data_IF_735275864264
#
_entry.id   IF_735275864264
#
_cell.length_a   1.000
_cell.length_b   1.000
_cell.length_c   1.000
_cell.angle_alpha   90.00
_cell.angle_beta   90.00
_cell.angle_gamma   90.00
#
_symmetry.space_group_name_H-M   'P 1'
#
loop_
_entity.id
_entity.type
_entity.pdbx_description
1 polymer ?
#
# COMPACT_ATOMS: atom_id res chain seq x y z
N UNK A 1 17.67 17.37 -8.55
CA UNK A 1 17.30 16.58 -7.59
C UNK A 1 16.85 15.50 -7.84
N UNK A 2 17.65 14.20 -7.78
CA UNK A 2 16.66 12.82 -8.42
C UNK A 2 15.85 12.48 -7.39
N UNK A 3 15.77 11.98 -6.21
CA UNK A 3 14.31 11.73 -5.21
C UNK A 3 14.21 12.76 -4.97
N UNK A 4 12.65 12.66 -4.57
CA UNK A 4 12.01 13.38 -3.38
C UNK A 4 11.31 11.91 -2.44
N UNK A 5 12.05 11.82 -1.18
CA UNK A 5 11.48 10.45 -0.63
C UNK A 5 10.26 11.75 0.49
N UNK A 6 9.20 10.46 0.26
CA UNK A 6 8.40 11.31 1.43
C UNK A 6 7.26 10.09 1.93
N UNK A 7 7.32 10.55 3.38
CA UNK A 7 6.94 9.75 4.56
C UNK A 7 6.07 10.34 5.30
N UNK A 8 4.41 9.33 4.95
CA UNK A 8 3.17 10.23 5.97
C UNK A 8 3.37 9.58 6.89
N UNK A 9 3.12 9.94 7.80
CA UNK A 9 3.07 10.24 9.62
C UNK A 9 1.83 10.27 10.19
N UNK A 10 1.26 9.23 11.20
CA UNK A 10 0.33 9.26 11.59
C UNK A 10 0.63 8.71 13.78
N UNK A 11 1.19 9.52 14.36
CA UNK A 11 1.76 8.84 15.64
C UNK A 11 2.31 7.41 15.36
N UNK A 12 3.37 7.41 15.30
CA UNK A 12 4.37 6.33 14.60
C UNK A 12 6.21 6.98 15.01
N UNK A 13 6.35 7.93 15.92
CA UNK A 13 7.54 8.38 16.09
C UNK A 13 8.70 7.37 16.14
N UNK A 14 8.71 6.29 16.94
CA UNK A 14 9.83 5.60 16.89
C UNK A 14 10.57 4.75 15.32
N UNK A 15 8.84 4.21 14.65
CA UNK A 15 8.66 4.00 13.25
C UNK A 15 9.64 5.21 12.12
N UNK A 16 8.84 6.20 12.86
CA UNK A 16 9.51 7.43 11.82
C UNK A 16 11.20 7.69 12.21
N UNK A 17 11.58 7.55 13.64
CA UNK A 17 12.96 7.72 13.73
C UNK A 17 13.60 6.80 12.97
N UNK A 18 13.35 5.62 13.04
CA UNK A 18 14.06 4.21 12.51
C UNK A 18 14.14 4.10 11.08
N UNK A 19 12.80 5.19 10.05
CA UNK A 19 13.01 4.96 8.54
C UNK A 19 13.89 6.31 8.32
N UNK A 20 13.75 7.16 8.96
CA UNK A 20 14.89 8.71 8.56
C UNK A 20 16.11 8.44 8.85
N UNK A 21 16.46 7.83 9.80
CA UNK A 21 18.04 6.81 9.71
C UNK A 21 18.67 6.28 8.87
N UNK A 22 17.26 5.24 8.76
CA UNK A 22 17.90 4.30 7.47
C UNK A 22 17.94 5.06 5.85
N UNK A 23 17.33 6.37 5.78
CA UNK A 23 17.33 6.95 4.45
C UNK A 23 18.91 7.82 4.76
N UNK A 24 19.06 8.76 6.15
CA UNK A 24 20.22 9.29 5.89
C UNK A 24 21.47 8.52 6.20
N UNK A 25 21.52 7.11 6.60
CA UNK A 25 22.45 6.25 6.70
C UNK A 25 22.84 5.56 5.64
N UNK A 26 21.88 4.77 4.38
CA UNK A 26 22.10 4.17 3.26
C UNK A 26 21.83 5.17 2.06
N UNK A 27 21.41 5.77 1.68
CA UNK A 27 21.04 6.95 0.71
C UNK A 27 22.87 7.69 0.75
N UNK A 28 23.86 7.14 -0.77
CA UNK A 28 24.80 8.36 -0.55
C UNK A 28 25.17 8.61 -1.98
N UNK A 29 24.56 8.13 -3.11
CA UNK A 29 25.26 7.71 -4.36
C UNK A 29 23.67 8.62 -5.31
N UNK A 30 22.86 9.07 -5.10
CA UNK A 30 21.73 10.01 -5.40
C UNK A 30 21.40 11.26 -5.12
N UNK A 31 21.25 12.50 -5.05
CA UNK A 31 20.45 13.26 -4.54
C UNK A 31 19.64 13.37 -3.64
N UNK A 32 19.04 13.56 -2.54
CA UNK A 32 17.73 13.49 -2.23
C UNK A 32 16.51 14.47 -1.29
N UNK A 33 15.83 14.87 -1.53
CA UNK A 33 15.31 15.70 -0.44
C UNK A 33 14.09 14.96 0.38
N UNK A 34 13.60 14.97 1.34
CA UNK A 34 12.84 14.39 2.49
C UNK A 34 11.69 14.93 2.46
N UNK A 35 10.64 14.55 2.51
CA UNK A 35 9.44 14.97 3.27
C UNK A 35 8.93 14.12 3.76
N UNK A 36 8.32 15.10 5.29
CA UNK A 36 7.80 14.61 6.06
C UNK A 36 6.69 15.03 5.87
N UNK A 37 5.06 14.32 6.02
CA UNK A 37 3.77 15.04 6.33
C UNK A 37 2.86 13.92 6.85
N UNK A 38 3.19 14.98 8.05
CA UNK A 38 2.29 14.97 9.25
C UNK A 38 1.06 14.70 9.22
N UNK A 39 0.38 13.80 9.56
CA UNK A 39 -1.18 13.76 9.33
C UNK A 39 -1.86 14.08 10.94
N UNK A 40 -1.84 14.90 11.71
CA UNK A 40 -1.66 15.64 12.92
C UNK A 40 -1.97 14.02 14.03
N UNK A 41 -0.33 14.38 14.38
CA UNK A 41 0.40 12.96 15.43
C UNK A 41 0.73 14.01 16.72
N UNK A 42 0.08 13.49 17.36
CA UNK A 42 0.48 13.88 19.03
C UNK A 42 1.62 13.12 19.71
N UNK A 43 2.11 12.38 18.90
CA UNK A 43 3.26 11.27 20.01
C UNK A 43 4.52 12.56 19.74
N UNK A 44 4.15 13.60 19.75
CA UNK A 44 5.86 14.43 19.36
C UNK A 44 7.05 13.54 18.24
N UNK A 45 6.46 13.31 17.06
CA UNK A 45 7.19 12.79 16.30
C UNK A 45 7.58 14.30 15.28
N UNK A 46 6.92 15.00 15.19
CA UNK A 46 7.62 15.84 14.02
C UNK A 46 8.65 16.56 14.78
N UNK A 47 8.08 17.34 16.27
CA UNK A 47 9.62 17.80 17.02
C UNK A 47 10.58 17.08 17.02
N UNK A 48 11.01 15.44 17.24
CA UNK A 48 11.83 14.86 17.46
C UNK A 48 12.85 14.65 15.80
N UNK A 49 11.69 14.50 14.93
CA UNK A 49 12.13 14.68 13.27
C UNK A 49 12.85 15.80 12.80
N UNK A 50 11.93 17.37 13.38
CA UNK A 50 12.96 18.05 13.13
C UNK A 50 14.57 18.36 14.13
N UNK A 51 14.16 18.09 14.59
CA UNK A 51 15.17 18.16 16.09
C UNK A 51 16.81 17.55 15.51
N UNK A 52 16.50 16.44 15.14
CA UNK A 52 17.34 15.08 14.46
C UNK A 52 17.66 15.60 13.16
N UNK A 53 16.95 16.07 12.12
CA UNK A 53 17.31 15.96 11.16
C UNK A 53 16.75 17.22 10.15
N UNK A 54 17.03 18.63 10.41
CA UNK A 54 16.88 19.66 10.79
C UNK A 54 16.08 20.55 9.11
N UNK A 55 17.06 19.15 8.36
CA UNK A 55 16.98 19.66 6.92
C UNK A 55 15.74 18.95 6.41
N UNK A 56 15.10 18.29 6.67
CA UNK A 56 13.57 17.47 6.37
C UNK A 56 12.88 18.57 6.39
N UNK A 57 12.04 18.43 4.49
CA UNK A 57 10.75 19.32 4.32
C UNK A 57 9.77 18.80 5.42
N UNK A 58 8.74 19.61 6.01
CA UNK A 58 7.73 19.00 6.69
C UNK A 58 6.63 19.82 6.53
N UNK A 59 5.28 18.99 6.04
CA UNK A 59 3.93 19.39 5.68
C UNK A 59 3.50 18.60 7.23
N UNK A 60 2.46 19.24 8.30
CA UNK A 60 1.39 19.36 9.50
C UNK A 60 0.37 19.83 8.99
N UNK A 61 -0.93 18.78 9.36
CA UNK A 61 -2.01 18.88 8.86
C UNK A 61 -2.29 18.66 10.20
N UNK A 62 -3.87 19.55 10.17
CA UNK A 62 -4.88 19.81 11.31
C UNK A 62 -5.52 18.18 11.51
N UNK A 63 -5.33 17.50 10.64
CA UNK A 63 -6.32 16.10 10.65
C UNK A 63 -5.74 15.05 9.76
N UNK A 64 -5.84 13.69 9.93
CA UNK A 64 -5.33 12.45 9.10
C UNK A 64 -6.38 12.61 7.81
N UNK A 65 -5.29 12.83 7.09
CA UNK A 65 -6.27 13.15 5.73
C UNK A 65 -6.25 11.59 4.78
N UNK A 66 -5.30 10.78 5.42
CA UNK A 66 -5.09 9.23 4.94
C UNK A 66 -4.18 9.47 3.95
N UNK A 67 -3.66 8.43 3.43
CA UNK A 67 -2.14 8.07 2.71
C UNK A 67 -2.14 9.01 1.52
N UNK A 68 -3.16 9.32 0.27
CA UNK A 68 -2.75 9.45 -0.83
C UNK A 68 -3.36 10.88 -0.78
N UNK A 69 -3.85 11.57 -0.08
CA UNK A 69 -4.35 13.22 0.04
C UNK A 69 -3.07 13.83 0.82
N UNK A 70 -2.39 13.13 1.52
CA UNK A 70 -1.24 13.41 2.77
C UNK A 70 0.25 13.21 1.21
N UNK A 71 0.75 12.48 0.48
CA UNK A 71 1.30 12.09 -0.31
C UNK A 71 0.99 13.47 -1.21
N UNK A 72 0.10 13.70 -1.76
CA UNK A 72 -0.54 14.44 -2.87
C UNK A 72 0.05 15.95 -2.52
N UNK A 73 0.23 16.57 -1.46
CA UNK A 73 0.53 17.85 -0.88
C UNK A 73 2.04 18.01 -0.84
N UNK A 74 3.00 16.72 -0.35
CA UNK A 74 4.49 16.89 -1.21
C UNK A 74 4.92 16.57 -2.49
N UNK A 75 3.78 15.81 -3.00
CA UNK A 75 3.92 15.30 -5.06
C UNK A 75 3.89 17.28 -5.26
N UNK A 76 3.21 18.14 -4.63
CA UNK A 76 2.97 19.64 -5.74
C UNK A 76 3.70 20.02 -4.82
N UNK A 77 4.78 20.02 -4.28
CA UNK A 77 5.82 20.79 -3.69
C UNK A 77 7.63 20.01 -4.17
N UNK A 78 7.13 18.70 -4.31
CA UNK A 78 8.92 17.41 -4.67
C UNK A 78 9.47 18.19 -5.80
N UNK A 79 11.08 18.04 -5.80
CA UNK A 79 11.90 19.11 -6.76
C UNK A 79 12.59 17.69 -7.44
N UNK A 80 11.91 16.52 -6.88
CA UNK A 80 13.23 15.52 -7.37
C UNK A 80 12.36 15.23 -8.90
N UNK A 81 13.22 14.31 -9.76
CA UNK A 81 12.57 13.50 -10.70
C UNK A 81 12.08 12.31 -10.64
N UNK A 82 12.06 11.65 -9.63
CA UNK A 82 11.21 10.91 -8.87
C UNK A 82 10.46 10.86 -7.59
N UNK A 83 9.55 10.63 -6.98
CA UNK A 83 8.87 10.41 -6.04
C UNK A 83 9.58 8.50 -5.27
N UNK A 84 10.05 8.85 -4.22
CA UNK A 84 9.87 7.79 -3.29
C UNK A 84 8.95 7.77 -2.09
N UNK A 85 7.69 7.21 -2.37
CA UNK A 85 7.03 6.44 -1.57
C UNK A 85 7.77 5.77 -0.25
N UNK A 86 7.48 6.09 1.06
CA UNK A 86 8.45 5.32 1.93
C UNK A 86 7.48 5.84 3.10
N UNK A 87 6.59 4.23 3.63
CA UNK A 87 6.05 4.16 5.24
C UNK A 87 7.21 4.40 5.94
N UNK A 88 6.61 4.66 7.23
CA UNK A 88 7.21 5.24 8.40
C UNK A 88 7.83 4.02 9.39
N UNK A 89 6.75 2.40 8.51
CA UNK A 89 7.17 1.24 9.37
C UNK A 89 7.88 0.55 8.47
N UNK A 90 8.39 1.28 6.97
CA UNK A 90 10.08 0.58 6.67
C UNK A 90 11.05 1.34 6.65
N UNK A 91 12.37 0.14 6.69
CA UNK A 91 13.57 0.78 6.66
C UNK A 91 14.64 0.68 5.34
N UNK A 92 14.89 1.20 4.72
CA UNK A 92 15.89 0.96 3.46
C UNK A 92 17.18 0.42 3.99
N UNK A 93 17.24 -0.98 3.40
CA UNK A 93 18.76 -1.73 3.41
C UNK A 93 19.62 -1.74 2.34
N UNK A 94 21.05 -1.31 2.93
CA UNK A 94 21.91 -0.95 1.78
C UNK A 94 21.80 0.31 0.91
N UNK A 95 21.86 -0.28 -0.78
CA UNK A 95 22.08 0.79 -1.73
C UNK A 95 19.71 0.95 -2.27
N UNK A 96 18.91 0.63 -1.15
CA UNK A 96 17.90 0.15 -2.14
C UNK A 96 17.54 1.05 -3.35
N UNK A 97 17.70 2.88 -2.19
CA UNK A 97 16.82 4.13 -2.95
C UNK A 97 17.78 3.79 -4.13
N UNK A 98 19.04 3.67 -4.40
CA UNK A 98 20.17 4.39 -5.34
C UNK A 98 19.85 2.41 -6.73
N UNK A 99 19.36 1.43 -6.02
CA UNK A 99 19.21 0.26 -6.94
C UNK A 99 17.58 0.55 -7.77
N UNK A 100 16.64 1.05 -7.09
CA UNK A 100 15.67 1.59 -7.63
C UNK A 100 15.60 2.64 -8.48
N UNK A 101 16.35 3.99 -8.50
CA UNK A 101 16.71 4.83 -8.79
C UNK A 101 17.51 4.45 -10.56
N UNK A 102 18.64 3.41 -10.30
CA UNK A 102 19.09 3.20 -11.51
C UNK A 102 18.66 2.32 -12.30
N UNK A 103 17.86 1.78 -11.75
CA UNK A 103 16.58 0.87 -12.15
C UNK A 103 15.62 1.52 -13.46
N UNK A 104 15.11 2.67 -12.98
CA UNK A 104 14.39 3.71 -13.00
C UNK A 104 14.73 4.41 -14.50
N UNK A 105 16.00 5.00 -14.39
CA UNK A 105 16.66 5.30 -15.36
C UNK A 105 17.30 4.56 -16.15
N UNK A 106 17.71 3.51 -16.20
CA UNK A 106 17.89 2.36 -17.17
C UNK A 106 16.71 1.81 -18.04
N UNK A 107 15.78 2.06 -17.54
CA UNK A 107 14.34 1.89 -18.10
C UNK A 107 13.34 3.26 -18.30
N UNK A 108 13.22 3.92 -19.18
CA UNK A 108 12.61 4.88 -19.38
C UNK A 108 11.05 4.71 -19.75
N UNK A 109 10.55 3.45 -19.96
CA UNK A 109 9.19 2.93 -20.13
C UNK A 109 8.71 2.89 -18.71
N UNK A 110 9.14 2.66 -17.61
CA UNK A 110 8.59 2.36 -16.29
C UNK A 110 8.46 3.09 -15.38
N UNK A 111 7.35 3.18 -14.78
CA UNK A 111 6.52 4.49 -14.77
C UNK A 111 6.51 4.45 -12.87
N UNK A 112 6.19 3.12 -12.87
CA UNK A 112 6.21 2.82 -10.77
C UNK A 112 7.64 1.26 -10.99
N UNK A 113 8.00 1.45 -9.84
CA UNK A 113 8.90 0.23 -9.28
C UNK A 113 8.93 0.21 -7.78
N UNK A 114 8.97 -1.01 -7.35
CA UNK A 114 9.04 -1.65 -5.86
C UNK A 114 10.05 -2.53 -5.57
N UNK A 115 10.84 -2.24 -4.64
CA UNK A 115 11.79 -3.42 -4.15
C UNK A 115 11.31 -4.19 -3.37
N UNK A 116 11.66 -5.41 -2.68
CA UNK A 116 11.39 -6.79 -1.67
C UNK A 116 11.19 -6.40 -0.84
N UNK A 117 9.79 -6.04 0.58
CA UNK A 117 9.69 -6.66 1.44
C UNK A 117 10.41 -7.58 2.14
N UNK A 118 10.98 -7.06 3.33
CA UNK A 118 11.22 -7.90 4.18
C UNK A 118 10.56 -7.87 5.93
N UNK A 119 10.04 -9.10 6.54
CA UNK A 119 9.74 -8.89 7.30
C UNK A 119 11.29 -8.65 9.00
N UNK A 120 11.24 -8.39 9.80
CA UNK A 120 12.26 -7.94 11.04
C UNK A 120 12.94 -9.06 10.92
N UNK A 121 12.63 -10.20 11.09
CA UNK A 121 13.35 -11.76 10.75
C UNK A 121 13.84 -12.03 9.67
N UNK A 122 14.25 -10.93 8.45
CA UNK A 122 14.86 -10.86 7.29
C UNK A 122 14.31 -12.16 5.96
N UNK A 123 12.96 -12.46 6.80
CA UNK A 123 11.82 -13.87 5.80
C UNK A 123 11.16 -12.81 4.76
N UNK A 124 10.85 -13.10 3.87
CA UNK A 124 10.44 -12.40 2.58
C UNK A 124 8.42 -11.93 2.41
N UNK A 125 8.73 -10.65 2.74
CA UNK A 125 6.82 -9.91 2.72
C UNK A 125 6.73 -10.42 1.30
N UNK A 126 5.33 -10.73 0.97
CA UNK A 126 4.61 -10.06 -0.19
C UNK A 126 4.89 -8.39 -0.60
N UNK A 127 5.66 -8.25 -1.89
CA UNK A 127 5.87 -6.83 -2.13
C UNK A 127 4.85 -6.62 -3.28
N UNK A 128 4.38 -7.54 -3.85
CA UNK A 128 3.49 -7.02 -5.37
C UNK A 128 2.40 -7.15 -5.28
N UNK A 129 0.93 -6.61 -5.99
CA UNK A 129 -0.45 -7.30 -5.93
C UNK A 129 -1.03 -6.93 -7.30
N UNK A 130 -2.28 -7.92 -7.16
CA UNK A 130 -2.60 -8.28 -8.67
C UNK A 130 -3.89 -6.89 -8.67
N UNK A 131 -4.44 -6.52 -9.90
CA UNK A 131 -5.58 -5.37 -9.90
C UNK A 131 -6.72 -6.58 -9.59
N UNK A 132 -7.30 -5.69 -9.07
CA UNK A 132 -8.86 -6.73 -8.64
C UNK A 132 -9.57 -7.00 -9.37
N UNK A 133 -10.26 -8.43 -9.99
CA UNK A 133 -10.93 -8.62 -10.86
C UNK A 133 -12.13 -9.77 -10.21
N UNK A 134 -13.19 -9.89 -10.94
CA UNK A 134 -14.01 -11.01 -10.75
C UNK A 134 -13.66 -12.08 -10.77
N UNK A 135 -12.21 -12.36 -11.42
CA UNK A 135 -11.57 -13.69 -11.08
C UNK A 135 -11.14 -14.09 -9.45
N UNK A 136 -10.10 -12.34 -9.06
CA UNK A 136 -9.96 -12.96 -7.89
C UNK A 136 -10.18 -12.71 -7.07
N UNK A 137 -12.08 -12.52 -7.29
CA UNK A 137 -12.87 -12.46 -5.82
C UNK A 137 -13.62 -13.88 -5.61
N UNK A 138 -13.86 -14.45 -6.79
CA UNK A 138 -15.14 -15.67 -6.63
C UNK A 138 -13.64 -17.02 -6.57
N UNK A 139 -12.70 -16.90 -6.77
CA UNK A 139 -11.60 -17.92 -7.03
C UNK A 139 -10.45 -17.69 -6.04
N UNK A 140 -9.96 -18.92 -5.32
CA UNK A 140 -8.80 -18.54 -4.48
C UNK A 140 -7.34 -18.24 -5.22
N UNK A 141 -6.52 -17.48 -5.14
CA UNK A 141 -5.30 -16.96 -5.88
C UNK A 141 -4.63 -17.68 -6.10
N UNK A 142 -4.81 -19.13 -5.34
CA UNK A 142 -3.86 -20.40 -5.28
C UNK A 142 -3.74 -20.76 -6.56
N UNK A 143 -5.70 -21.19 -6.91
CA UNK A 143 -5.41 -21.94 -7.99
C UNK A 143 -5.72 -20.47 -9.33
N UNK A 144 -5.88 -19.71 -9.04
CA UNK A 144 -5.58 -18.57 -10.35
C UNK A 144 -3.97 -18.76 -10.70
N UNK A 145 -3.29 -19.00 -9.56
CA UNK A 145 -1.58 -19.17 -10.07
C UNK A 145 -1.26 -19.91 -10.94
N UNK A 146 -2.10 -21.40 -10.52
CA UNK A 146 -1.70 -22.81 -11.46
C UNK A 146 -2.26 -22.66 -12.92
N UNK A 147 -3.57 -21.98 -12.90
CA UNK A 147 -4.10 -21.93 -14.22
C UNK A 147 -3.63 -20.77 -15.03
N UNK A 148 -3.12 -19.19 -14.52
CA UNK A 148 -2.78 -18.47 -14.98
C UNK A 148 -1.52 -17.82 -14.56
N UNK A 149 -0.27 -18.44 -14.51
CA UNK A 149 0.70 -18.01 -13.89
C UNK A 149 1.41 -16.51 -14.16
N UNK A 150 1.15 -16.82 -15.57
CA UNK A 150 2.08 -15.22 -15.80
C UNK A 150 0.72 -13.58 -15.44
N UNK A 151 -0.78 -14.51 -15.17
CA UNK A 151 -1.59 -13.11 -14.90
C UNK A 151 -1.45 -12.57 -13.59
N UNK A 152 -1.15 -13.69 -12.85
CA UNK A 152 -1.01 -13.70 -11.13
C UNK A 152 0.14 -14.41 -10.73
N UNK A 153 1.51 -13.59 -11.05
CA UNK A 153 2.83 -14.16 -10.91
C UNK A 153 3.19 -14.36 -9.47
N UNK A 154 3.77 -15.48 -8.71
CA UNK A 154 3.76 -16.02 -7.32
C UNK A 154 4.30 -14.89 -6.60
N UNK A 155 3.72 -14.72 -5.71
CA UNK A 155 3.92 -13.18 -4.22
C UNK A 155 4.96 -14.53 -3.19
N UNK A 156 5.50 -15.53 -3.80
CA UNK A 156 6.02 -16.33 -2.49
C UNK A 156 7.51 -16.92 -3.46
N UNK A 157 7.72 -16.74 -4.66
CA UNK A 157 8.69 -16.93 -5.56
C UNK A 157 9.68 -15.89 -5.18
N UNK A 158 10.70 -16.62 -5.22
CA UNK A 158 12.36 -16.10 -5.66
C UNK A 158 12.53 -15.52 -6.64
N UNK A 159 12.40 -14.39 -6.78
CA UNK A 159 12.81 -13.82 -8.42
C UNK A 159 14.12 -13.28 -7.96
N UNK A 160 15.28 -13.59 -9.25
CA UNK A 160 16.58 -12.47 -9.03
C UNK A 160 16.58 -11.70 -9.67
N UNK A 161 16.12 -11.54 -10.45
CA UNK A 161 16.12 -10.11 -12.00
C UNK A 161 14.29 -9.36 -11.75
N UNK A 162 14.21 -8.31 -12.22
CA UNK A 162 13.24 -7.98 -12.30
C UNK A 162 12.28 -8.77 -12.98
N UNK A 163 10.72 -8.21 -12.54
CA UNK A 163 9.62 -8.44 -13.06
C UNK A 163 8.73 -7.62 -13.36
N UNK A 164 8.17 -7.25 -14.51
CA UNK A 164 6.69 -6.66 -14.59
C UNK A 164 5.45 -7.42 -13.97
N UNK A 165 4.99 -6.53 -13.11
CA UNK A 165 3.75 -6.81 -11.85
C UNK A 165 2.69 -5.73 -12.40
N UNK A 166 1.29 -5.69 -12.04
CA UNK A 166 0.27 -5.22 -12.05
C UNK A 166 -0.08 -3.73 -11.14
N UNK A 167 0.69 -3.95 -9.89
CA UNK A 167 1.00 -3.03 -9.11
C UNK A 167 2.07 -3.68 -7.83
N UNK A 168 2.40 -2.55 -7.23
CA UNK A 168 2.96 -2.49 -5.83
C UNK A 168 2.61 -2.87 -4.79
N UNK A 169 3.08 -3.20 -3.36
CA UNK A 169 2.51 -2.68 -1.83
C UNK A 169 3.07 -1.00 -1.99
N UNK A 170 2.33 -0.39 -0.95
CA UNK A 170 2.74 1.11 -0.89
C UNK A 170 3.49 1.15 -0.03
N UNK A 171 4.46 0.27 0.72
CA UNK A 171 5.61 0.61 1.50
C UNK A 171 6.60 1.16 1.19
N UNK A 172 6.84 0.75 0.56
CA UNK A 172 8.16 1.35 -0.28
C UNK A 172 7.93 1.49 -1.93
N UNK A 173 8.09 2.80 -2.79
CA UNK A 173 7.72 2.88 -4.19
C UNK A 173 8.03 3.59 -4.82
N UNK A 174 8.82 3.47 -6.18
CA UNK A 174 9.64 5.08 -6.83
C UNK A 174 8.83 4.85 -7.89
N UNK A 175 8.45 6.72 -8.20
CA UNK A 175 7.20 6.49 -9.44
C UNK A 175 8.16 7.94 -10.19
N UNK A 176 8.38 7.96 -11.75
CA UNK A 176 8.70 8.62 -12.32
C UNK A 176 7.50 9.87 -12.46
N UNK A 177 7.91 11.13 -12.43
CA UNK A 177 7.84 12.57 -12.43
C UNK A 177 6.67 12.62 -13.33
N UNK A 178 7.58 12.83 -14.56
CA UNK A 178 6.87 12.23 -16.14
C UNK A 178 5.79 11.92 -15.85
N UNK A 179 5.82 10.43 -15.70
CA UNK A 179 4.59 9.61 -15.54
C UNK A 179 3.48 10.39 -14.61
N UNK A 180 3.42 10.76 -13.65
CA UNK A 180 2.60 11.44 -12.35
C UNK A 180 2.44 12.19 -13.07
N UNK A 181 2.65 12.89 -14.36
CA UNK A 181 2.74 14.50 -14.57
C UNK A 181 1.16 13.97 -15.99
N UNK A 182 1.60 13.20 -16.42
CA UNK A 182 0.74 12.51 -17.66
C UNK A 182 -0.45 11.93 -17.19
N UNK A 183 -0.59 11.41 -15.71
CA UNK A 183 -1.47 10.34 -15.52
C UNK A 183 -2.35 11.05 -14.19
N UNK A 184 -1.53 11.83 -13.63
CA UNK A 184 -2.15 12.81 -12.35
C UNK A 184 -1.28 11.70 -11.35
N UNK A 185 -1.94 12.51 -10.30
CA UNK A 185 -1.35 11.87 -8.88
C UNK A 185 -2.31 10.89 -8.13
N UNK A 186 -2.15 10.54 -6.87
CA UNK A 186 -2.76 9.94 -6.12
C UNK A 186 -4.37 10.49 -6.29
N UNK A 187 -5.55 9.34 -6.46
CA UNK A 187 -6.78 9.50 -6.51
C UNK A 187 -7.16 9.69 -4.54
N UNK A 188 -7.20 10.85 -3.92
CA UNK A 188 -7.80 11.20 -2.52
C UNK A 188 -9.31 10.42 -2.02
N UNK A 189 -10.06 10.23 -3.45
CA UNK A 189 -11.31 9.66 -2.89
C UNK A 189 -10.94 8.22 -1.73
N UNK A 190 -9.71 7.75 -2.35
CA UNK A 190 -8.73 6.70 -1.41
C UNK A 190 -8.42 6.89 -0.17
N UNK A 191 -8.97 6.82 0.74
CA UNK A 191 -8.33 7.04 2.26
C UNK A 191 -6.90 6.42 3.15
N UNK A 192 -7.45 5.32 2.17
CA UNK A 192 -6.66 4.15 2.55
C UNK A 192 -6.59 2.51 1.66
N UNK A 193 -5.98 1.91 1.52
CA UNK A 193 -5.84 0.75 0.30
C UNK A 193 -5.98 1.22 -1.01
N UNK A 194 -5.55 0.42 -1.75
CA UNK A 194 -5.63 0.36 -3.61
C UNK A 194 -5.35 1.86 -4.06
N UNK A 195 -5.16 3.13 -3.42
CA UNK A 195 -4.90 3.93 -3.87
C UNK A 195 -3.54 3.96 -4.95
N UNK A 196 -2.34 3.21 -4.49
CA UNK A 196 -1.32 2.65 -5.71
C UNK A 196 -1.65 1.69 -6.74
N UNK A 197 -2.66 0.64 -6.30
CA UNK A 197 -3.42 -0.03 -7.19
C UNK A 197 -3.78 0.58 -8.48
N UNK A 198 -4.77 1.65 -8.34
CA UNK A 198 -5.83 2.54 -8.97
C UNK A 198 -4.69 3.53 -9.78
N UNK A 199 -3.38 3.71 -9.27
CA UNK A 199 -2.42 4.49 -10.07
C UNK A 199 -1.17 3.70 -10.82
N UNK A 200 -1.13 2.46 -10.58
CA UNK A 200 -0.45 1.97 -11.05
C UNK A 200 -1.54 1.33 -12.18
N UNK A 201 -2.88 1.39 -12.23
CA UNK A 201 -4.03 1.02 -13.48
C UNK A 201 -3.72 1.80 -14.41
N UNK A 202 -4.02 3.23 -13.69
CA UNK A 202 -3.92 4.48 -14.72
C UNK A 202 -2.54 4.56 -15.54
N UNK A 203 -1.55 4.14 -14.98
CA UNK A 203 0.03 4.20 -15.34
C UNK A 203 -0.33 3.20 -16.72
N UNK A 204 -1.03 1.92 -16.71
CA UNK A 204 -1.06 0.96 -17.27
C UNK A 204 -1.74 1.77 -18.77
N UNK A 205 -2.61 1.84 -18.50
CA UNK A 205 -3.94 2.94 -19.69
C UNK A 205 -3.39 3.64 -20.35
N UNK A 206 -1.87 4.36 -19.80
CA UNK A 206 -1.11 5.31 -20.68
C UNK A 206 0.25 4.57 -21.37
N UNK A 207 0.66 3.39 -21.05
CA UNK A 207 1.60 2.14 -21.46
C UNK A 207 2.53 2.69 -21.00
N UNK A 208 2.38 2.71 -19.21
CA UNK A 208 3.43 2.66 -18.55
C UNK A 208 3.42 1.75 -17.79
N UNK A 209 4.96 0.96 -17.41
CA UNK A 209 5.00 -0.17 -16.79
C UNK A 209 5.27 0.08 -15.24
N UNK A 210 5.13 -1.44 -14.88
CA UNK A 210 5.15 -1.39 -13.23
C UNK A 210 6.55 -2.38 -13.08
N UNK A 211 7.20 -2.75 -11.91
CA UNK A 211 8.09 -3.42 -12.21
C UNK A 211 8.62 -3.66 -10.45
N UNK A 212 8.73 -4.65 -10.37
CA UNK A 212 9.76 -5.34 -8.72
C UNK A 212 10.85 -5.18 -9.32
N UNK A 213 11.53 -4.95 -8.18
CA UNK A 213 12.81 -5.20 -8.57
C UNK A 213 13.81 -5.88 -7.12
N UNK A 214 14.09 -7.12 -7.37
CA UNK A 214 14.82 -7.75 -6.30
C UNK A 214 15.12 -7.43 -5.23
N UNK A 215 16.46 -6.72 -6.13
CA UNK A 215 17.52 -6.55 -5.65
C UNK A 215 17.51 -4.78 -4.66
N UNK A 216 16.38 -4.25 -4.69
CA UNK A 216 16.17 -3.09 -4.05
C UNK A 216 15.87 -3.65 -2.62
N UNK A 217 16.11 -3.92 -1.22
CA UNK A 217 15.44 -4.46 0.09
C UNK A 217 15.01 -3.54 1.07
N UNK A 218 14.02 -3.61 1.66
CA UNK A 218 13.54 -3.06 2.71
C UNK A 218 12.97 -3.69 3.97
N UNK A 219 12.92 -3.29 4.80
CA UNK A 219 12.66 -4.16 5.76
C UNK A 219 10.87 -3.13 6.08
N UNK A 220 10.12 -4.06 6.63
CA UNK A 220 8.56 -3.26 6.43
C UNK A 220 8.14 -4.18 7.88
N UNK A 221 8.24 -3.27 8.91
CA UNK A 221 7.46 -3.60 10.15
C UNK A 221 5.50 -4.06 10.34
N UNK A 222 5.16 -4.81 9.28
CA UNK A 222 4.10 -4.94 8.92
C UNK A 222 3.02 -4.75 9.58
N UNK A 223 1.75 -3.65 9.57
CA UNK A 223 0.57 -3.42 10.66
C UNK A 223 1.07 -2.73 12.30
N UNK A 224 2.17 -2.36 12.51
CA UNK A 224 2.23 -1.26 13.54
C UNK A 224 1.97 -0.47 13.64
N UNK A 225 1.61 -0.03 12.59
CA UNK A 225 1.15 1.85 11.88
C UNK A 225 -0.62 1.54 12.09
N UNK A 226 -1.17 0.49 11.91
CA UNK A 226 -2.13 0.56 11.66
C UNK A 226 -2.89 -0.68 12.04
N UNK A 227 -3.84 -0.72 13.66
CA UNK A 227 -4.24 -1.94 14.30
C UNK A 227 -4.69 -3.02 13.56
N UNK A 228 -5.01 -4.16 14.28
CA UNK A 228 -6.22 -5.62 13.76
C UNK A 228 -7.67 -5.05 13.67
N UNK A 229 -8.28 -3.49 12.92
CA UNK A 229 -9.35 -3.51 13.47
C UNK A 229 -10.18 -3.84 12.62
N UNK A 230 -12.16 -3.99 13.03
CA UNK A 230 -13.17 -3.97 11.54
C UNK A 230 -12.66 -2.91 10.85
N UNK A 231 -12.63 -1.97 11.56
CA UNK A 231 -12.56 -0.78 10.45
C UNK A 231 -11.43 -0.52 9.56
N UNK A 232 -9.98 -1.50 9.71
CA UNK A 232 -9.43 -1.67 8.37
C UNK A 232 -9.75 -2.23 7.48
N UNK A 233 -10.64 -3.49 7.74
CA UNK A 233 -11.93 -4.25 6.98
C UNK A 233 -12.67 -3.46 5.97
N UNK A 234 -13.40 -2.60 7.27
CA UNK A 234 -14.14 -1.89 6.27
C UNK A 234 -13.71 -0.67 5.28
N UNK A 235 -12.52 -0.03 5.59
CA UNK A 235 -11.75 0.87 4.82
C UNK A 235 -11.37 0.47 3.46
N UNK A 236 -10.50 -1.53 3.47
CA UNK A 236 -10.29 -1.92 2.56
C UNK A 236 -11.62 -2.34 1.45
N UNK A 237 -12.64 -2.71 1.95
CA UNK A 237 -13.58 -3.25 1.44
C UNK A 237 -13.99 -1.95 0.65
N UNK A 238 -14.27 -0.78 1.36
CA UNK A 238 -14.71 0.33 0.61
C UNK A 238 -13.62 0.97 -0.52
N UNK A 239 -12.76 0.59 -0.74
CA UNK A 239 -11.90 0.49 -1.23
C UNK A 239 -11.71 0.32 -3.01
N UNK A 240 -12.03 -1.42 -2.09
CA UNK A 240 -12.12 -1.91 -3.26
C UNK A 240 -13.60 -1.53 -3.90
N UNK A 241 -14.44 -1.54 -3.64
CA UNK A 241 -16.01 -1.13 -4.01
C UNK A 241 -15.83 0.42 -4.65
N UNK A 242 -15.37 1.08 -4.34
CA UNK A 242 -14.91 2.49 -5.34
C UNK A 242 -13.90 1.95 -6.31
N UNK A 243 -12.84 0.99 -6.31
CA UNK A 243 -12.04 1.06 -7.83
C UNK A 243 -13.12 0.19 -9.12
N UNK A 244 -14.04 -0.85 -8.20
CA UNK A 244 -14.86 -1.50 -9.32
C UNK A 244 -15.77 -0.44 -9.83
N UNK A 245 -16.28 0.19 -8.45
CA UNK A 245 -17.02 1.03 -10.05
C UNK A 245 -16.50 2.27 -10.37
N UNK A 246 -15.31 2.89 -10.57
CA UNK A 246 -14.74 3.87 -10.89
C UNK A 246 -14.32 2.69 -12.25
N UNK A 247 -13.88 1.54 -12.26
CA UNK A 247 -13.24 0.55 -13.34
C UNK A 247 -13.85 -0.07 -14.29
N UNK A 248 -15.06 -0.43 -13.32
CA UNK A 248 -15.42 -1.55 -13.72
C UNK A 248 -17.18 -1.81 -13.63
N UNK A 249 -18.31 -0.33 -14.02
CA UNK A 249 -18.94 0.19 -13.19
C UNK A 249 -20.06 -1.23 -14.43
N UNK A 250 -20.27 -0.99 -15.29
CA UNK A 250 -21.04 -2.12 -15.64
C UNK A 250 -21.59 -3.60 -14.89
N UNK A 251 -19.90 -4.07 -14.67
CA UNK A 251 -20.33 -5.49 -13.44
C UNK A 251 -20.22 -5.08 -12.43
N UNK A 252 -19.97 -3.81 -11.99
CA UNK A 252 -20.11 -3.36 -10.47
C UNK A 252 -21.01 -4.35 -9.89
N UNK A 253 -22.55 -4.28 -9.75
CA UNK A 253 -23.53 -5.02 -9.36
C UNK A 253 -23.18 -6.46 -8.76
N UNK A 254 -23.07 -6.88 -10.29
CA UNK A 254 -22.39 -8.62 -10.07
C UNK A 254 -21.39 -8.00 -8.90
N UNK A 255 -20.60 -7.52 -9.03
CA UNK A 255 -18.83 -7.74 -7.90
C UNK A 255 -19.83 -7.51 -6.61
N UNK A 256 -20.52 -6.81 -6.69
CA UNK A 256 -21.01 -6.06 -4.97
C UNK A 256 -22.31 -7.41 -4.15
N UNK A 257 -22.51 -7.90 -5.22
CA UNK A 257 -23.67 -8.96 -5.07
C UNK A 257 -22.84 -10.88 -4.77
N UNK A 258 -21.36 -10.77 -5.42
CA UNK A 258 -20.42 -11.52 -5.34
C UNK A 258 -19.97 -11.47 -3.94
N UNK A 259 -19.19 -10.56 -3.93
CA UNK A 259 -18.99 -10.21 -2.31
C UNK A 259 -19.54 -10.32 -1.22
N UNK A 260 -20.79 -9.54 -1.33
CA UNK A 260 -22.13 -9.44 -0.26
C UNK A 260 -22.13 -11.17 0.23
N UNK A 261 -22.35 -12.06 -0.79
CA UNK A 261 -22.71 -13.49 -0.56
C UNK A 261 -21.33 -14.25 0.24
N UNK A 262 -20.49 -13.50 -0.61
CA UNK A 262 -19.02 -14.56 0.07
C UNK A 262 -19.44 -13.56 1.70
N UNK A 263 -19.25 -12.64 1.96
CA UNK A 263 -19.37 -12.27 3.54
C UNK A 263 -20.56 -13.33 4.28
N UNK A 264 -21.77 -13.15 3.95
CA UNK A 264 -22.65 -14.24 4.09
C UNK A 264 -21.90 -15.57 4.41
N UNK A 265 -21.46 -16.28 3.53
CA UNK A 265 -21.00 -17.60 3.65
C UNK A 265 -19.81 -17.77 4.96
N UNK A 266 -19.05 -16.68 4.74
CA UNK A 266 -17.78 -16.98 5.72
C UNK A 266 -18.52 -16.13 7.26
N UNK A 267 -19.81 -15.45 7.06
CA UNK A 267 -20.34 -15.52 8.72
C UNK A 267 -20.87 -16.32 8.97
N UNK A 268 -21.38 -17.46 7.87
CA UNK A 268 -22.13 -18.77 8.80
C UNK A 268 -21.14 -19.92 8.65
N UNK A 269 -19.92 -19.88 7.91
CA UNK A 269 -18.61 -20.63 8.36
C UNK A 269 -17.72 -20.09 9.51
N UNK A 270 -17.70 -19.09 10.10
CA UNK A 270 -17.50 -18.66 11.55
C UNK A 270 -18.41 -18.74 12.53
N UNK A 271 -19.43 -18.84 12.35
CA UNK A 271 -20.37 -19.12 13.57
C UNK A 271 -20.35 -20.82 13.94
N UNK A 272 -20.51 -21.53 12.81
CA UNK A 272 -20.64 -23.08 13.05
C UNK A 272 -18.73 -23.27 13.79
N UNK A 273 -18.03 -22.51 12.98
CA UNK A 273 -16.54 -22.58 13.87
C UNK A 273 -16.74 -22.17 15.84
N UNK A 274 -17.51 -21.34 16.14
CA UNK A 274 -17.96 -21.23 17.31
C UNK A 274 -18.39 -21.94 17.87
N UNK A 275 -19.85 -22.64 17.44
CA UNK A 275 -20.48 -23.94 17.79
C UNK A 275 -19.57 -25.03 18.14
N UNK A 276 -18.97 -25.15 17.21
CA UNK A 276 -18.50 -26.68 17.07
C UNK A 276 -17.20 -26.11 18.61
N UNK A 277 -16.50 -25.00 18.73
CA UNK A 277 -15.77 -24.43 19.74
C UNK A 277 -16.54 -24.16 21.42
N UNK A 278 -17.67 -24.60 21.41
CA UNK A 278 -18.63 -23.70 22.16
C UNK A 278 -18.45 -22.56 22.79
N UNK A 279 -17.72 -21.60 21.66
CA UNK A 279 -17.14 -20.12 22.21
C UNK A 279 -15.32 -20.05 22.70
N UNK A 280 -15.21 -20.67 22.94
CA UNK A 280 -13.92 -20.93 23.44
C UNK A 280 -12.66 -20.55 22.59
N UNK A 281 -12.60 -20.90 21.36
CA UNK A 281 -11.83 -20.31 20.69
C UNK A 281 -12.01 -19.35 19.68
N UNK A 282 -11.23 -17.94 20.78
CA UNK A 282 -10.94 -16.93 20.46
C UNK A 282 -10.75 -16.22 19.27
N UNK A 283 -9.96 -16.81 18.19
CA UNK A 283 -9.64 -16.65 16.53
C UNK A 283 -11.41 -16.75 16.15
N UNK A 284 -11.76 -17.77 16.06
CA UNK A 284 -13.33 -18.49 16.00
C UNK A 284 -14.13 -17.55 16.03
N UNK A 285 -14.18 -16.79 17.54
CA UNK A 285 -15.10 -15.49 17.96
C UNK A 285 -14.98 -14.30 17.15
N UNK A 286 -13.72 -13.79 17.35
CA UNK A 286 -13.52 -13.01 16.81
C UNK A 286 -13.47 -12.77 15.36
N UNK A 287 -13.62 -13.72 14.41
CA UNK A 287 -13.61 -13.57 12.85
C UNK A 287 -15.09 -13.14 12.76
N UNK A 288 -15.97 -14.11 13.20
CA UNK A 288 -17.72 -14.15 13.54
C UNK A 288 -17.84 -12.72 13.74
N UNK A 289 -17.52 -12.25 14.71
CA UNK A 289 -17.19 -10.71 15.04
C UNK A 289 -17.60 -9.53 13.79
N UNK A 290 -16.17 -9.92 13.64
CA UNK A 290 -15.79 -9.02 12.45
C UNK A 290 -16.60 -9.08 10.70
N UNK A 291 -16.91 -10.38 10.95
CA UNK A 291 -17.91 -10.63 9.58
C UNK A 291 -19.24 -10.24 10.01
N UNK A 292 -20.33 -10.19 10.43
CA UNK A 292 -21.25 -9.75 11.29
C UNK A 292 -21.21 -8.05 10.72
N UNK A 293 -19.87 -7.62 11.68
CA UNK A 293 -20.03 -6.09 11.94
C UNK A 293 -20.08 -5.72 10.15
N UNK A 294 -19.05 -6.23 9.38
CA UNK A 294 -19.28 -5.97 7.79
C UNK A 294 -20.52 -6.36 7.16
N UNK A 295 -21.10 -7.63 7.05
CA UNK A 295 -22.71 -7.40 7.10
C UNK A 295 -23.20 -6.42 7.31
N UNK A 296 -23.29 -6.23 8.79
CA UNK A 296 -24.05 -5.02 9.32
C UNK A 296 -24.01 -3.42 8.49
N UNK A 297 -22.86 -3.43 8.19
CA UNK A 297 -22.16 -2.31 7.20
C UNK A 297 -23.03 -2.56 6.11
N UNK A 298 -22.73 -3.58 5.00
CA UNK A 298 -23.75 -3.89 3.70
C UNK A 298 -25.17 -3.23 3.90
N UNK A 299 -25.54 -4.01 5.02
CA UNK A 299 -26.97 -3.44 4.51
C UNK A 299 -27.25 -2.23 4.92
N UNK A 300 -26.09 -0.76 5.32
CA UNK A 300 -26.35 0.40 5.73
C UNK A 300 -25.98 1.06 4.35
N UNK A 301 -25.84 0.31 3.20
CA UNK A 301 -25.10 0.97 1.78
C UNK A 301 -24.11 1.36 1.61
N UNK A 302 -23.41 0.46 2.76
CA UNK A 302 -21.49 0.82 2.76
C UNK A 302 -21.01 1.95 3.03
N UNK A 303 -21.96 2.61 4.06
CA UNK A 303 -21.41 4.56 3.82
C UNK A 303 -19.59 4.57 3.32
N UNK A 304 -19.55 5.70 2.98
CA UNK A 304 -18.53 6.41 3.05
C UNK A 304 -17.81 7.29 3.86
N UNK A 305 -18.60 7.72 4.60
CA UNK A 305 -18.26 8.49 6.09
C UNK A 305 -19.40 7.75 7.31
N UNK A 306 -17.98 6.30 7.59
CA UNK A 306 -18.28 5.97 9.56
C UNK A 306 -16.54 5.89 10.04
#
# INVERSE_FOLDING_TARGET
>A
MNISIIIVNWNTKDLLMECLASIFETVKKVTVEVWLVDNASIDGSVEAAKTKYPDINVIQNERNLGFAAANNLAFKQMKGSYALLLNTDATLIDSAAEELFNFMEANPKVGIACGQLLNTDGSKQNSIANYPSLLSLLFNEAVLRILFPNKFPSKRRKYTTPIEVDSCIGACMIVRKEAMDEVGILDEKYFFFLEETDWAYRMKLADWKIYFVPKARIFHAQGKSIGKSVNKKIMFYRSRYYFFKKWHEKTYIVIYTAVFIRLLANTLLSLLGVLFTLGLNERTRKRFIIYIQLILWHFRGCPLNS
#
